data_IF_708586725881
#
_entry.id   IF_708586725881
#
_cell.length_a   1.000
_cell.length_b   1.000
_cell.length_c   1.000
_cell.angle_alpha   90.00
_cell.angle_beta   90.00
_cell.angle_gamma   90.00
#
_symmetry.space_group_name_H-M   'P 1'
#
loop_
_entity.id
_entity.type
_entity.pdbx_description
1 polymer ?
#
# COMPACT_ATOMS: atom_id res chain seq x y z
N UNK A 1 -0.50 -0.62 21.66
CA UNK A 1 -0.57 -0.72 20.57
C UNK A 1 -0.06 -2.67 21.10
N UNK A 2 0.56 -2.95 21.64
CA UNK A 2 1.03 -4.30 21.81
C UNK A 2 -0.10 -4.89 22.88
N UNK A 3 -1.01 -5.02 22.83
CA UNK A 3 -2.06 -5.59 23.60
C UNK A 3 -2.22 -7.32 23.35
N UNK A 4 -1.82 -7.96 22.58
CA UNK A 4 -2.04 -9.00 22.28
C UNK A 4 -0.73 -10.25 22.29
N UNK A 5 0.11 -10.14 23.44
CA UNK A 5 1.20 -10.83 23.64
C UNK A 5 1.31 -11.31 25.06
N UNK A 6 1.46 -12.11 25.40
CA UNK A 6 1.37 -13.11 26.89
C UNK A 6 2.25 -11.62 27.75
N UNK A 7 2.49 -12.82 28.78
CA UNK A 7 3.78 -11.86 29.92
C UNK A 7 4.39 -11.72 29.49
N UNK A 8 5.05 -9.72 29.89
CA UNK A 8 6.21 -9.64 29.74
C UNK A 8 7.50 -10.52 30.28
N UNK A 9 8.41 -10.85 29.66
CA UNK A 9 9.70 -11.46 30.19
C UNK A 9 10.55 -10.16 30.16
N UNK A 10 11.62 -10.37 31.27
CA UNK A 10 12.77 -9.97 31.11
C UNK A 10 13.91 -10.70 30.24
N UNK A 11 14.29 -9.47 29.31
CA UNK A 11 15.46 -9.91 28.36
C UNK A 11 17.06 -9.65 28.98
N UNK A 12 17.59 -10.61 29.11
CA UNK A 12 19.27 -9.77 29.22
C UNK A 12 20.25 -9.53 27.80
N UNK A 13 19.76 -8.35 27.10
CA UNK A 13 20.95 -8.26 25.70
C UNK A 13 22.58 -8.51 26.14
N UNK A 14 22.26 -8.96 25.23
CA UNK A 14 23.82 -9.43 24.62
C UNK A 14 24.45 -7.87 23.97
N UNK A 15 25.32 -7.28 24.91
CA UNK A 15 26.29 -6.06 24.49
C UNK A 15 28.02 -6.24 24.57
N UNK A 16 27.75 -7.59 24.06
CA UNK A 16 29.63 -7.79 23.77
C UNK A 16 29.96 -7.37 22.48
N UNK A 17 29.34 -7.03 21.40
CA UNK A 17 29.44 -6.05 20.56
C UNK A 17 28.45 -5.44 19.60
N UNK A 18 28.55 -4.95 19.15
CA UNK A 18 27.00 -4.16 18.60
C UNK A 18 26.70 -4.91 17.26
N UNK A 19 27.21 -6.21 17.15
CA UNK A 19 26.96 -7.25 15.56
C UNK A 19 26.03 -7.89 16.66
N UNK A 20 26.52 -8.34 18.25
CA UNK A 20 26.17 -9.57 19.14
C UNK A 20 24.63 -8.78 19.49
N UNK A 21 24.55 -7.51 20.08
CA UNK A 21 23.43 -6.83 20.02
C UNK A 21 22.44 -6.78 18.57
N UNK A 22 22.45 -6.88 17.69
CA UNK A 22 21.82 -7.22 16.17
C UNK A 22 21.06 -7.90 16.31
N UNK A 23 22.24 -9.30 16.59
CA UNK A 23 21.63 -10.61 16.13
C UNK A 23 20.67 -10.80 17.09
N UNK A 24 20.90 -10.39 18.58
CA UNK A 24 20.14 -10.95 19.54
C UNK A 24 18.71 -10.33 19.68
N UNK A 25 18.66 -8.69 18.59
CA UNK A 25 17.71 -8.64 18.54
C UNK A 25 17.04 -8.92 17.55
N UNK A 26 17.71 -9.38 16.59
CA UNK A 26 16.87 -10.25 15.17
C UNK A 26 16.04 -11.13 15.96
N UNK A 27 16.67 -12.24 16.71
CA UNK A 27 16.28 -13.52 17.50
C UNK A 27 15.19 -13.12 18.06
N UNK A 28 14.52 -12.32 19.23
CA UNK A 28 13.91 -11.74 19.55
C UNK A 28 12.82 -11.38 18.73
N UNK A 29 13.33 -10.88 17.34
CA UNK A 29 12.15 -10.17 16.57
C UNK A 29 11.54 -11.10 15.67
N UNK A 30 12.25 -12.32 14.99
CA UNK A 30 11.95 -13.66 14.95
C UNK A 30 10.69 -14.34 15.89
N UNK A 31 10.90 -13.92 17.45
CA UNK A 31 9.97 -14.93 18.18
C UNK A 31 8.51 -14.42 18.21
N UNK A 32 8.82 -12.90 17.96
CA UNK A 32 7.28 -12.19 18.18
C UNK A 32 6.86 -11.77 19.81
N UNK A 33 8.17 -12.04 20.55
CA UNK A 33 7.54 -12.34 21.94
C UNK A 33 7.77 -11.17 22.78
N UNK A 34 6.94 -10.62 23.71
CA UNK A 34 6.74 -9.09 24.52
C UNK A 34 7.78 -9.02 25.43
N UNK A 35 9.35 -8.50 25.30
CA UNK A 35 10.51 -7.92 26.22
C UNK A 35 9.58 -6.65 27.03
N UNK A 36 10.27 -6.57 27.96
CA UNK A 36 9.58 -5.68 28.91
C UNK A 36 10.84 -4.32 28.68
N UNK A 37 10.09 -2.99 28.50
CA UNK A 37 10.75 -2.45 28.07
C UNK A 37 12.17 -1.86 28.83
N UNK A 38 12.00 -1.78 30.36
CA UNK A 38 13.39 -1.59 31.56
C UNK A 38 14.45 -2.60 31.02
N UNK A 39 14.19 -3.89 30.50
CA UNK A 39 15.45 -4.38 29.57
C UNK A 39 16.39 -4.11 28.90
N UNK A 40 15.94 -2.91 28.31
CA UNK A 40 16.38 -2.22 27.47
C UNK A 40 17.22 -1.01 28.04
N UNK A 41 16.91 -0.66 28.91
CA UNK A 41 17.87 0.83 29.72
C UNK A 41 19.39 0.26 29.52
N UNK A 42 20.07 -0.94 29.55
CA UNK A 42 21.33 -1.19 29.89
C UNK A 42 22.08 -0.88 28.51
N UNK A 43 21.12 -0.84 27.10
CA UNK A 43 21.71 -0.88 26.26
C UNK A 43 22.16 0.91 25.48
N UNK A 44 21.29 1.57 26.09
CA UNK A 44 21.13 3.32 25.76
C UNK A 44 22.87 3.55 26.05
N UNK A 45 23.53 3.12 26.89
CA UNK A 45 24.92 3.94 26.92
C UNK A 45 25.81 2.76 26.06
N UNK A 46 25.82 1.62 25.57
CA UNK A 46 26.47 0.90 24.56
C UNK A 46 26.18 1.22 23.55
N UNK A 47 24.89 1.58 23.19
CA UNK A 47 25.00 1.99 21.60
C UNK A 47 25.47 3.66 21.11
N UNK A 48 25.20 4.86 22.55
CA UNK A 48 25.68 6.05 21.96
C UNK A 48 27.66 6.12 21.74
N UNK A 49 27.69 4.87 22.17
CA UNK A 49 29.55 4.46 21.68
C UNK A 49 30.00 4.23 21.03
N UNK A 50 28.90 3.82 19.88
CA UNK A 50 28.92 2.50 18.68
C UNK A 50 29.42 3.93 17.31
N UNK A 51 29.60 2.99 16.36
CA UNK A 51 30.41 3.49 15.15
C UNK A 51 29.79 3.03 14.39
N UNK A 52 28.94 3.02 13.04
CA UNK A 52 29.14 2.19 11.85
C UNK A 52 30.20 2.83 10.90
N UNK A 53 30.21 1.79 10.88
CA UNK A 53 31.35 2.22 9.53
C UNK A 53 30.84 1.52 8.38
N UNK A 54 30.47 -0.31 8.09
CA UNK A 54 29.53 -1.06 7.41
C UNK A 54 28.21 -0.49 6.95
N UNK A 55 28.46 0.18 6.12
CA UNK A 55 25.98 0.61 5.97
C UNK A 55 25.98 -0.75 5.16
N UNK A 56 26.96 -1.13 4.41
CA UNK A 56 26.69 -2.54 3.69
C UNK A 56 25.66 -3.61 4.58
N UNK A 57 26.57 -3.99 5.37
CA UNK A 57 26.09 -4.85 6.54
C UNK A 57 25.10 -4.80 6.92
N UNK A 58 25.08 -2.94 7.87
CA UNK A 58 23.69 -2.91 8.36
C UNK A 58 21.90 -2.91 7.25
N UNK A 59 22.63 -2.13 5.68
CA UNK A 59 21.78 -2.64 5.05
C UNK A 59 21.29 -3.89 4.92
N UNK A 60 22.36 -5.38 4.69
CA UNK A 60 21.61 -6.66 4.65
C UNK A 60 20.98 -6.97 5.98
N UNK A 61 21.54 -6.53 7.23
CA UNK A 61 20.87 -7.18 8.18
C UNK A 61 19.49 -6.19 8.36
N UNK A 62 18.77 -4.64 7.73
CA UNK A 62 18.15 -4.33 8.33
C UNK A 62 16.72 -5.11 6.43
N UNK A 63 17.33 -5.20 5.78
CA UNK A 63 16.47 -6.41 5.02
C UNK A 63 16.18 -7.83 5.52
N UNK A 64 16.84 -8.24 6.20
CA UNK A 64 16.55 -9.31 7.17
C UNK A 64 15.27 -9.54 8.03
N UNK A 65 15.31 -8.31 8.35
CA UNK A 65 15.00 -7.86 9.52
C UNK A 65 13.27 -7.23 9.03
N UNK A 66 13.50 -6.55 8.15
CA UNK A 66 11.84 -6.04 7.63
C UNK A 66 11.45 -7.10 6.82
N UNK A 67 12.26 -8.07 6.31
CA UNK A 67 11.42 -9.38 5.69
C UNK A 67 10.69 -10.38 6.98
N UNK A 68 10.49 -10.22 8.33
CA UNK A 68 10.22 -10.70 9.10
C UNK A 68 8.74 -10.49 8.83
N UNK A 69 7.66 -11.45 9.28
CA UNK A 69 6.44 -11.17 9.44
C UNK A 69 6.19 -10.55 10.76
N UNK A 70 6.72 -10.87 11.51
CA UNK A 70 6.88 -9.88 12.74
C UNK A 70 7.93 -8.32 12.80
N UNK A 71 8.01 -7.99 11.59
CA UNK A 71 8.79 -7.32 11.02
C UNK A 71 8.46 -5.58 11.86
N UNK A 72 7.42 -5.05 11.91
CA UNK A 72 6.77 -4.10 12.66
C UNK A 72 7.30 -4.08 14.49
N UNK A 73 7.47 -5.46 15.04
CA UNK A 73 8.17 -5.57 15.80
C UNK A 73 9.05 -5.61 16.33
N UNK A 74 9.91 -6.00 15.44
CA UNK A 74 11.34 -5.91 15.23
C UNK A 74 11.99 -4.14 14.84
N UNK A 75 11.32 -3.46 14.16
CA UNK A 75 11.70 -2.35 14.57
C UNK A 75 10.67 -1.25 15.75
N UNK A 76 9.97 -1.71 16.81
CA UNK A 76 9.99 -1.45 17.70
C UNK A 76 10.95 -1.77 18.93
N UNK A 77 11.45 -3.10 18.67
CA UNK A 77 12.56 -3.67 19.23
C UNK A 77 14.12 -2.55 19.17
N UNK A 78 14.37 -2.26 17.94
CA UNK A 78 14.73 -0.88 17.16
C UNK A 78 14.85 -0.07 17.97
N UNK A 79 13.54 0.72 18.48
CA UNK A 79 13.23 2.23 18.92
C UNK A 79 13.40 1.55 20.58
N UNK A 80 12.59 0.49 21.39
CA UNK A 80 13.37 0.12 22.65
C UNK A 80 14.22 0.52 23.02
N UNK A 81 15.20 -0.27 22.27
CA UNK A 81 17.16 -0.90 21.96
C UNK A 81 17.47 0.78 21.99
N UNK A 82 17.22 1.73 21.81
CA UNK A 82 17.98 3.10 20.97
C UNK A 82 18.82 2.62 19.97
N UNK A 83 18.69 1.81 19.35
CA UNK A 83 19.79 1.20 18.09
C UNK A 83 19.05 2.02 17.09
N UNK A 84 17.85 2.24 17.04
CA UNK A 84 16.60 3.08 15.63
C UNK A 84 17.50 4.45 15.57
N UNK A 85 17.84 5.34 16.28
CA UNK A 85 18.44 6.28 15.88
C UNK A 85 20.08 6.32 15.44
N UNK A 86 20.44 5.24 15.48
CA UNK A 86 21.86 5.00 15.15
C UNK A 86 21.67 4.26 13.43
N UNK A 87 20.70 3.46 13.38
CA UNK A 87 20.85 3.32 11.99
C UNK A 87 20.11 3.74 10.72
N UNK A 88 18.83 4.40 11.32
CA UNK A 88 17.80 5.02 10.39
C UNK A 88 17.34 6.17 11.69
N UNK A 89 18.29 7.36 11.94
CA UNK A 89 18.06 8.31 12.37
C UNK A 89 16.83 9.77 12.08
N UNK A 90 16.45 8.83 10.43
CA UNK A 90 15.23 9.90 9.60
C UNK A 90 13.81 9.41 10.49
N UNK A 91 13.87 7.78 10.87
CA UNK A 91 12.75 7.29 11.41
C UNK A 91 12.67 7.71 12.29
N UNK A 92 13.89 7.54 13.30
CA UNK A 92 14.22 8.20 14.41
C UNK A 92 13.61 9.45 14.81
N UNK A 93 13.77 10.29 14.09
CA UNK A 93 13.40 12.02 14.41
C UNK A 93 11.47 12.02 14.33
N UNK A 94 10.35 10.88 14.17
CA UNK A 94 9.61 11.27 14.09
C UNK A 94 8.65 11.10 15.23
N UNK A 95 9.50 9.86 16.21
CA UNK A 95 8.76 10.17 17.31
C UNK A 95 8.19 11.18 18.73
N UNK A 96 7.61 10.62 18.79
CA UNK A 96 6.99 11.97 19.82
C UNK A 96 6.25 13.15 18.84
N UNK A 97 6.31 12.85 17.64
CA UNK A 97 5.60 13.86 16.44
C UNK A 97 4.06 13.25 16.58
N UNK A 98 3.52 14.69 17.19
CA UNK A 98 1.70 13.97 17.32
C UNK A 98 1.43 14.74 16.09
N UNK A 99 0.10 14.23 15.32
CA UNK A 99 -0.77 13.73 14.01
C UNK A 99 -1.75 14.81 14.11
N UNK A 100 -2.33 14.51 15.54
CA UNK A 100 -4.11 14.69 15.47
C UNK A 100 -5.04 14.27 14.44
N UNK A 101 -6.18 14.56 14.62
CA UNK A 101 -7.26 14.35 13.82
C UNK A 101 -7.50 12.67 13.66
N UNK A 102 -6.97 12.60 12.42
CA UNK A 102 -7.46 10.39 11.99
C UNK A 102 -6.47 9.75 13.08
N UNK A 103 -5.51 10.51 13.17
CA UNK A 103 -3.87 9.14 14.28
C UNK A 103 -4.50 9.51 15.66
N UNK A 104 -3.91 8.40 16.31
CA UNK A 104 -4.14 8.38 17.89
C UNK A 104 -2.05 8.17 18.05
N UNK A 105 -1.53 8.14 17.09
CA UNK A 105 0.29 7.66 17.66
C UNK A 105 0.58 8.60 17.58
N UNK A 106 1.78 8.93 17.62
CA UNK A 106 2.55 9.60 17.13
C UNK A 106 3.06 8.90 15.56
N UNK A 107 4.17 9.69 14.63
CA UNK A 107 4.47 9.56 13.51
C UNK A 107 5.21 8.21 13.33
N UNK A 108 6.15 8.03 14.42
CA UNK A 108 6.81 6.68 14.16
C UNK A 108 5.82 5.50 14.64
N UNK A 109 5.27 5.29 15.92
CA UNK A 109 4.45 4.09 16.04
C UNK A 109 3.40 4.27 15.10
N UNK A 110 2.90 5.25 14.21
CA UNK A 110 1.96 5.16 13.47
C UNK A 110 2.41 4.42 11.86
N UNK A 111 3.79 4.45 11.72
CA UNK A 111 4.66 3.97 10.88
C UNK A 111 5.05 2.49 11.07
N UNK A 112 5.13 1.95 12.67
CA UNK A 112 4.83 0.47 12.70
C UNK A 112 3.72 -0.16 12.75
N UNK A 113 2.91 0.88 12.87
CA UNK A 113 1.39 0.32 12.76
C UNK A 113 0.85 0.00 11.47
N UNK A 114 1.06 0.51 10.31
CA UNK A 114 1.16 0.80 8.85
C UNK A 114 2.07 -0.53 8.46
N UNK A 115 3.35 -0.72 9.18
CA UNK A 115 3.77 -1.94 8.60
C UNK A 115 3.07 -3.38 9.20
N UNK A 116 2.75 -3.20 10.28
CA UNK A 116 2.02 -4.11 10.87
C UNK A 116 0.41 -4.57 10.03
N UNK A 117 0.10 -3.65 9.66
CA UNK A 117 -1.18 -4.00 8.93
C UNK A 117 -0.97 -4.37 7.35
N UNK A 118 0.01 -3.73 6.96
CA UNK A 118 0.30 -4.74 5.73
C UNK A 118 0.70 -5.66 6.05
N UNK A 119 1.41 -6.23 7.25
CA UNK A 119 1.51 -7.71 6.79
C UNK A 119 1.05 -8.34 7.38
N UNK A 120 -0.19 -8.43 7.41
CA UNK A 120 -1.61 -8.98 8.51
C UNK A 120 -2.14 -8.96 7.19
N UNK A 121 -2.33 -8.39 6.04
CA UNK A 121 -3.19 -8.24 4.99
C UNK A 121 -2.51 -8.85 3.41
N UNK A 122 -1.34 -8.16 3.61
CA UNK A 122 -0.54 -8.64 2.54
C UNK A 122 1.23 -9.54 3.45
N UNK A 123 1.09 -10.34 3.28
CA UNK A 123 2.27 -11.19 4.27
C UNK A 123 3.26 -11.30 3.00
N UNK A 124 3.27 -11.67 1.99
CA UNK A 124 3.90 -11.81 0.64
C UNK A 124 4.53 -10.55 -0.03
N UNK A 125 4.20 -9.33 0.71
CA UNK A 125 4.48 -8.14 0.26
C UNK A 125 5.79 -7.96 -0.06
N UNK A 126 6.02 -7.36 -0.98
CA UNK A 126 8.01 -7.38 -1.55
C UNK A 126 8.43 -6.18 -0.96
N UNK A 127 9.66 -6.64 0.03
CA UNK A 127 10.36 -5.65 0.74
C UNK A 127 10.65 -4.13 -0.39
N UNK A 128 10.06 -3.73 -1.07
CA UNK A 128 10.09 -2.55 -1.34
C UNK A 128 8.76 -1.94 -0.88
N UNK A 129 7.64 -2.56 -1.04
CA UNK A 129 5.85 -2.58 -0.45
C UNK A 129 6.14 -2.43 1.34
N UNK A 130 6.87 -3.07 2.07
CA UNK A 130 7.31 -3.15 3.36
C UNK A 130 8.07 -1.97 3.66
N UNK A 131 9.13 -1.52 3.04
CA UNK A 131 10.05 -0.24 3.66
C UNK A 131 8.69 0.59 3.17
N UNK A 132 8.11 0.78 1.87
CA UNK A 132 7.19 2.10 1.69
C UNK A 132 5.97 2.14 2.56
N UNK A 133 5.62 0.95 3.29
CA UNK A 133 4.72 1.12 4.22
C UNK A 133 5.55 1.55 6.07
N UNK A 134 6.12 1.30 6.41
CA UNK A 134 7.79 2.18 6.98
C UNK A 134 7.45 3.64 6.83
N UNK A 135 8.11 3.73 6.10
CA UNK A 135 8.48 4.75 5.65
C UNK A 135 7.81 6.17 4.58
N UNK A 136 6.96 5.88 4.48
CA UNK A 136 5.84 6.40 3.93
C UNK A 136 5.52 7.82 4.37
N UNK A 137 5.61 8.03 5.86
CA UNK A 137 5.50 9.52 6.55
C UNK A 137 6.33 9.87 7.21
N UNK A 138 7.79 9.73 6.83
CA UNK A 138 9.22 9.66 6.72
C UNK A 138 9.82 11.34 7.07
N UNK A 139 9.08 12.19 6.33
CA UNK A 139 8.95 13.36 5.78
C UNK A 139 8.34 14.34 6.92
N UNK A 140 7.23 13.71 7.46
CA UNK A 140 6.34 14.46 8.48
C UNK A 140 7.17 15.28 9.50
N UNK A 141 8.26 14.49 10.33
CA UNK A 141 8.80 15.26 10.97
C UNK A 141 10.01 16.29 10.41
N UNK A 142 10.54 16.72 9.63
CA UNK A 142 10.94 17.72 8.60
C UNK A 142 10.41 18.89 8.17
N UNK A 143 9.05 18.15 7.69
CA UNK A 143 7.80 19.69 7.33
C UNK A 143 7.07 19.99 8.66
N UNK A 144 7.05 19.20 9.22
CA UNK A 144 6.56 20.21 10.71
C UNK A 144 6.17 21.45 10.35
N UNK A 145 4.68 22.05 10.25
CA UNK A 145 4.79 23.37 10.29
C UNK A 145 3.48 23.44 11.63
N UNK A 146 4.09 24.68 12.35
CA UNK A 146 2.82 25.00 13.42
C UNK A 146 2.35 26.45 13.26
N UNK A 147 0.92 27.09 13.00
CA UNK A 147 0.10 28.20 13.04
C UNK A 147 0.31 28.76 14.29
N UNK A 148 -0.18 30.06 14.64
CA UNK A 148 -0.69 30.57 15.51
C UNK A 148 -1.62 29.87 16.60
N UNK A 149 -2.26 29.75 15.91
CA UNK A 149 -3.11 28.52 17.13
C UNK A 149 -2.98 27.42 17.42
N UNK A 150 -2.10 26.62 17.37
CA UNK A 150 -1.10 25.57 17.48
C UNK A 150 -1.34 24.23 17.01
N UNK A 151 -2.23 24.76 15.47
CA UNK A 151 -2.13 23.70 14.72
C UNK A 151 -1.73 23.08 13.63
N UNK A 152 -1.08 21.99 14.18
CA UNK A 152 0.50 21.29 12.94
C UNK A 152 -0.08 21.19 12.04
N UNK A 153 0.71 21.28 10.60
CA UNK A 153 0.47 20.87 9.16
C UNK A 153 1.93 20.12 8.94
N UNK A 154 1.78 19.05 7.91
CA UNK A 154 2.94 18.75 7.26
C UNK A 154 2.80 18.70 5.20
N UNK A 155 2.79 19.63 5.04
CA UNK A 155 2.44 19.63 3.78
C UNK A 155 3.89 18.95 2.85
N UNK A 156 3.48 18.75 1.85
CA UNK A 156 4.27 17.90 0.74
C UNK A 156 5.12 16.74 1.54
N UNK A 157 4.83 16.30 2.64
CA UNK A 157 5.90 15.05 3.16
C UNK A 157 5.89 14.14 3.16
N UNK A 158 5.16 13.78 1.89
CA UNK A 158 4.86 12.74 1.01
C UNK A 158 6.43 12.49 0.05
N UNK A 159 6.52 13.83 -0.85
CA UNK A 159 7.56 14.26 -2.06
C UNK A 159 9.03 14.52 -0.98
N UNK A 160 8.99 14.49 0.44
CA UNK A 160 10.09 14.87 1.25
C UNK A 160 10.96 13.70 2.22
N UNK A 161 9.49 12.54 1.93
CA UNK A 161 10.13 11.68 2.23
C UNK A 161 10.51 10.95 1.45
N UNK A 162 10.03 11.10 -0.26
CA UNK A 162 10.57 10.19 -1.02
C UNK A 162 11.78 10.53 -1.20
N UNK A 163 12.25 12.29 -1.40
CA UNK A 163 13.57 12.61 -1.21
C UNK A 163 14.89 11.88 -0.33
N UNK A 164 14.23 11.76 1.05
CA UNK A 164 14.45 11.35 2.33
C UNK A 164 14.79 9.50 1.94
N UNK A 165 14.30 8.77 1.40
CA UNK A 165 14.53 7.94 0.99
C UNK A 165 15.75 7.29 0.29
N UNK A 166 15.56 8.24 -1.01
CA UNK A 166 16.93 8.12 -1.78
C UNK A 166 18.11 7.68 -1.39
N UNK A 167 18.07 9.01 -0.05
CA UNK A 167 19.26 9.30 0.55
C UNK A 167 19.87 8.57 1.61
N UNK A 168 18.82 7.96 2.37
CA UNK A 168 18.33 6.65 3.02
C UNK A 168 18.98 5.46 2.90
N UNK A 169 18.58 5.03 1.22
CA UNK A 169 18.92 3.42 0.69
C UNK A 169 20.51 4.01 -0.07
N UNK A 170 20.79 5.47 -0.64
CA UNK A 170 22.05 5.68 -0.69
C UNK A 170 22.73 5.03 0.06
N UNK A 171 22.68 5.13 1.67
CA UNK A 171 23.92 5.27 2.70
C UNK A 171 23.56 3.65 3.23
N UNK A 172 22.30 2.84 3.24
CA UNK A 172 22.10 1.75 2.80
C UNK A 172 22.65 0.62 1.92
N UNK A 173 23.47 1.05 0.92
CA UNK A 173 23.86 0.49 0.03
C UNK A 173 22.63 -0.26 -0.75
N UNK A 174 21.69 0.02 -0.73
CA UNK A 174 20.49 -0.33 -1.31
C UNK A 174 20.21 -0.44 -2.60
N UNK A 175 19.69 -1.48 -3.81
CA UNK A 175 19.62 -1.42 -5.00
C UNK A 175 18.90 -0.39 -5.59
N UNK A 176 19.14 -0.37 -6.49
CA UNK A 176 18.62 1.06 -7.43
C UNK A 176 16.93 1.34 -7.89
N UNK A 177 16.91 -0.48 -7.98
CA UNK A 177 15.43 -0.74 -8.50
C UNK A 177 14.20 -0.69 -7.15
N UNK A 178 14.80 -1.40 -6.33
CA UNK A 178 14.19 -1.43 -4.83
C UNK A 178 14.26 0.41 -4.57
N UNK A 179 14.96 0.89 -4.35
CA UNK A 179 15.23 2.46 -4.06
C UNK A 179 14.25 3.18 -5.04
N UNK A 180 13.92 3.37 -6.45
CA UNK A 180 12.86 3.87 -7.05
C UNK A 180 11.72 3.43 -6.80
N UNK A 181 11.02 2.10 -6.36
CA UNK A 181 10.13 1.57 -6.16
C UNK A 181 9.62 1.77 -4.82
N UNK A 182 10.62 2.00 -3.49
CA UNK A 182 9.89 2.50 -2.64
C UNK A 182 9.87 4.03 -2.41
N UNK A 183 10.57 4.67 -2.77
CA UNK A 183 10.43 6.46 -3.60
C UNK A 183 8.63 6.46 -3.89
N UNK A 184 8.83 5.85 -5.13
CA UNK A 184 7.77 6.32 -5.67
C UNK A 184 6.38 5.64 -5.25
N UNK A 185 6.20 4.62 -4.29
CA UNK A 185 5.29 4.34 -3.64
C UNK A 185 5.07 5.15 -2.56
N UNK A 186 6.75 5.83 -2.19
CA UNK A 186 6.23 6.96 -0.75
C UNK A 186 5.63 8.03 -1.47
N UNK A 187 6.16 8.73 -2.82
CA UNK A 187 6.01 9.71 -3.56
C UNK A 187 4.10 9.94 -3.77
N UNK A 188 3.53 8.92 -3.92
CA UNK A 188 2.09 8.76 -4.78
C UNK A 188 1.34 8.27 -3.51
N UNK A 189 1.65 8.03 -1.93
CA UNK A 189 0.79 7.05 -1.42
C UNK A 189 -0.33 8.18 -0.58
N UNK A 190 -0.41 9.53 -0.69
CA UNK A 190 -1.58 10.57 -0.36
C UNK A 190 -2.29 11.06 -1.38
N UNK A 191 -2.08 10.47 -2.37
CA UNK A 191 -3.64 10.61 -3.93
C UNK A 191 -4.45 10.46 -3.66
N UNK A 192 -5.52 10.94 -3.56
CA UNK A 192 -7.28 10.77 -3.89
C UNK A 192 -7.43 9.93 -4.90
N UNK A 193 -8.07 8.69 -4.12
CA UNK A 193 -8.80 7.27 -4.95
C UNK A 193 -9.93 8.30 -6.37
N UNK A 194 -10.13 7.78 -7.00
CA UNK A 194 -11.20 7.90 -8.02
C UNK A 194 -12.31 8.13 -7.58
N UNK A 195 -13.00 8.54 -8.57
CA UNK A 195 -14.50 8.95 -7.99
C UNK A 195 -15.66 8.12 -8.60
N UNK A 196 -14.93 7.93 -10.14
CA UNK A 196 -15.96 7.03 -11.27
C UNK A 196 -14.90 6.80 -12.23
N UNK A 197 -15.58 6.06 -12.51
CA UNK A 197 -15.08 4.85 -13.58
C UNK A 197 -13.52 5.47 -14.78
N UNK A 198 -14.20 6.61 -15.50
CA UNK A 198 -13.32 6.91 -15.96
C UNK A 198 -11.90 7.57 -15.60
N UNK A 199 -12.20 8.18 -13.98
CA UNK A 199 -11.18 8.59 -13.62
C UNK A 199 -10.16 7.19 -12.73
N UNK A 200 -11.05 6.53 -13.09
CA UNK A 200 -10.36 4.69 -12.38
C UNK A 200 -9.78 4.51 -13.36
N UNK A 201 -10.10 4.08 -14.36
CA UNK A 201 -8.86 3.92 -15.74
C UNK A 201 -7.87 4.93 -16.07
N UNK A 202 -8.14 6.28 -16.07
CA UNK A 202 -7.13 7.02 -15.83
C UNK A 202 -5.78 6.78 -14.91
N UNK A 203 -6.14 6.50 -13.06
CA UNK A 203 -5.49 5.86 -12.03
C UNK A 203 -4.74 4.90 -12.77
N UNK A 204 -5.26 4.08 -12.74
CA UNK A 204 -4.87 2.41 -13.11
C UNK A 204 -3.49 2.97 -14.05
N UNK A 205 -4.13 3.34 -15.39
CA UNK A 205 -2.91 3.69 -16.49
C UNK A 205 -1.82 4.09 -16.32
N UNK A 206 -1.91 5.36 -15.12
CA UNK A 206 -1.18 6.39 -14.76
C UNK A 206 -0.36 5.80 -14.18
N UNK A 207 -0.17 4.56 -13.66
CA UNK A 207 0.01 3.93 -12.14
C UNK A 207 0.78 2.48 -12.33
N UNK A 208 -0.20 1.83 -13.21
CA UNK A 208 0.03 0.36 -13.88
C UNK A 208 1.37 -0.32 -12.89
N UNK A 209 2.63 0.26 -13.78
CA UNK A 209 4.04 -0.10 -13.20
C UNK A 209 3.56 -0.41 -11.41
N UNK A 210 3.20 0.48 -10.70
CA UNK A 210 3.40 0.60 -8.84
C UNK A 210 1.76 -0.38 -8.50
N UNK A 211 0.82 -0.87 -9.36
CA UNK A 211 -0.46 -1.46 -8.73
C UNK A 211 -0.24 -2.74 -8.67
N UNK A 212 -0.70 -3.60 -8.05
CA UNK A 212 -1.03 -3.01 -7.03
C UNK A 212 -1.05 -2.65 -5.41
N UNK A 213 0.44 -2.47 -5.13
CA UNK A 213 1.26 -2.09 -4.46
C UNK A 213 1.09 -1.33 -3.86
N UNK A 214 0.90 -0.24 -4.20
CA UNK A 214 0.50 1.40 -4.02
C UNK A 214 -0.97 1.30 -3.22
N UNK A 215 -1.82 0.86 -3.52
CA UNK A 215 -3.43 0.69 -3.25
C UNK A 215 -3.08 0.03 -1.89
N UNK A 216 -2.32 -1.09 -1.79
CA UNK A 216 -2.12 -1.87 -0.75
C UNK A 216 -1.02 -1.08 0.60
N UNK A 217 -0.62 -0.05 0.28
CA UNK A 217 0.27 0.99 1.25
C UNK A 217 -1.24 2.02 1.45
N UNK A 218 -1.67 1.84 0.89
CA UNK A 218 -2.77 3.23 0.88
C UNK A 218 -3.55 2.55 1.83
N UNK A 219 -4.41 1.14 1.85
CA UNK A 219 -5.19 0.62 3.11
C UNK A 219 -4.51 0.35 3.92
N UNK A 220 -3.13 0.22 3.96
CA UNK A 220 -2.45 -0.25 5.32
C UNK A 220 -1.94 1.26 6.38
N UNK A 221 -1.88 1.91 5.87
CA UNK A 221 -1.87 3.19 6.19
C UNK A 221 -3.22 4.03 6.85
N UNK A 222 -4.23 3.82 6.00
CA UNK A 222 -5.61 3.74 6.57
C UNK A 222 -5.85 3.16 7.50
N UNK A 223 -5.28 2.13 7.82
CA UNK A 223 -5.63 1.36 8.58
C UNK A 223 -5.19 1.67 10.07
N UNK A 224 -3.98 2.22 10.36
CA UNK A 224 -3.24 2.65 11.21
C UNK A 224 -3.59 3.70 12.06
N UNK A 225 -4.65 4.56 10.77
CA UNK A 225 -5.50 5.77 11.14
C UNK A 225 -6.21 5.41 12.51
N UNK A 226 -6.38 5.30 13.56
CA UNK A 226 -7.70 4.83 14.42
C UNK A 226 -7.94 6.11 15.24
N UNK A 227 -7.55 7.65 15.34
CA UNK A 227 -7.99 8.55 16.14
C UNK A 227 -9.39 8.85 16.16
N UNK A 228 -9.98 9.76 16.88
CA UNK A 228 -11.10 10.28 16.78
C UNK A 228 -12.25 10.78 15.33
N UNK A 229 -11.39 11.16 14.37
CA UNK A 229 -12.37 10.97 12.93
C UNK A 229 -12.32 9.91 11.83
N UNK A 230 -11.15 8.75 12.75
CA UNK A 230 -11.40 7.06 11.40
C UNK A 230 -12.32 6.39 12.41
N UNK A 231 -13.48 6.30 11.89
CA UNK A 231 -14.80 5.41 11.71
C UNK A 231 -14.27 4.02 11.31
N UNK A 232 -14.78 2.59 11.87
CA UNK A 232 -14.59 1.29 11.31
C UNK A 232 -15.08 1.71 10.05
N UNK A 233 -16.59 1.78 9.81
CA UNK A 233 -17.40 2.39 8.62
C UNK A 233 -16.28 3.10 7.65
N UNK A 234 -16.00 4.35 8.14
CA UNK A 234 -14.92 4.90 6.86
C UNK A 234 -13.80 4.11 6.28
N UNK A 235 -13.08 3.17 7.45
CA UNK A 235 -12.22 2.29 6.75
C UNK A 235 -12.60 1.15 5.55
N UNK A 236 -13.78 0.55 6.38
CA UNK A 236 -14.46 -0.10 5.53
C UNK A 236 -15.10 0.23 4.09
N UNK A 237 -15.14 1.59 4.09
CA UNK A 237 -15.88 2.18 2.77
C UNK A 237 -14.18 2.84 1.54
N UNK A 238 -13.35 3.08 2.36
CA UNK A 238 -12.00 2.75 1.90
C UNK A 238 -11.72 1.87 1.07
N UNK A 239 -11.28 0.77 1.95
CA UNK A 239 -11.28 -0.69 1.56
C UNK A 239 -11.84 -0.68 0.21
N UNK A 240 -12.93 -0.97 0.31
CA UNK A 240 -14.05 -1.25 -0.81
C UNK A 240 -14.22 -0.48 -2.11
N UNK A 241 -13.68 1.10 -1.93
CA UNK A 241 -13.44 1.93 -3.28
C UNK A 241 -12.13 1.27 -3.45
N UNK A 242 -11.11 1.06 -2.42
CA UNK A 242 -9.92 0.65 -3.67
C UNK A 242 -9.85 -0.88 -4.04
N UNK A 243 -10.59 -1.75 -3.50
CA UNK A 243 -11.25 -3.10 -4.41
C UNK A 243 -11.87 -3.01 -5.29
N UNK A 244 -12.57 -2.18 -5.19
CA UNK A 244 -13.02 -1.75 -6.92
C UNK A 244 -11.91 -1.08 -8.22
N UNK A 245 -11.00 -0.68 -7.77
CA UNK A 245 -10.14 0.00 -8.43
C UNK A 245 -9.17 -1.55 -8.63
N UNK A 246 -8.90 -2.05 -7.59
CA UNK A 246 -8.03 -3.22 -8.13
C UNK A 246 -8.86 -4.53 -9.34
N UNK A 247 -10.25 -4.63 -8.95
CA UNK A 247 -10.91 -5.24 -9.92
C UNK A 247 -11.36 -4.68 -11.29
N UNK A 248 -11.14 -3.72 -11.41
CA UNK A 248 -11.03 -2.77 -12.60
C UNK A 248 -9.89 -3.04 -13.34
N UNK A 249 -8.53 -3.73 -12.60
CA UNK A 249 -7.61 -3.17 -13.49
C UNK A 249 -7.41 -4.71 -14.07
N UNK A 250 -8.09 -5.75 -13.50
CA UNK A 250 -7.92 -7.40 -14.25
C UNK A 250 -8.72 -7.31 -15.93
N UNK A 251 -7.83 -7.39 -16.42
CA UNK A 251 -8.43 -7.52 -17.57
C UNK A 251 -9.65 -7.84 -17.74
N UNK A 252 -10.60 -7.60 -18.29
CA UNK A 252 -12.18 -8.34 -18.70
C UNK A 252 -12.09 -9.28 -19.57
N UNK A 253 -11.75 -9.99 -19.80
CA UNK A 253 -11.36 -11.33 -20.44
C UNK A 253 -12.43 -10.65 -21.73
N UNK A 254 -12.25 -10.50 -23.00
CA UNK A 254 -13.24 -9.92 -23.83
C UNK A 254 -13.89 -11.02 -23.91
N UNK A 255 -14.82 -11.27 -23.40
CA UNK A 255 -16.14 -12.34 -23.73
C UNK A 255 -16.21 -12.86 -25.02
N UNK A 256 -15.99 -13.43 -26.09
CA UNK A 256 -16.38 -13.52 -27.38
C UNK A 256 -17.65 -13.62 -27.40
N UNK A 257 -17.92 -11.88 -28.31
CA UNK A 257 -19.03 -11.56 -28.83
C UNK A 257 -19.88 -12.84 -29.21
N UNK A 258 -21.23 -13.14 -29.03
CA UNK A 258 -22.46 -14.10 -29.06
C UNK A 258 -22.30 -13.77 -30.98
N UNK A 259 -22.30 -12.36 -31.49
CA UNK A 259 -22.26 -12.13 -33.01
C UNK A 259 -21.17 -10.95 -33.27
N UNK A 260 -20.49 -11.43 -34.38
CA UNK A 260 -19.98 -10.58 -34.83
C UNK A 260 -20.22 -9.31 -35.75
N UNK A 261 -19.51 -8.61 -36.36
CA UNK A 261 -20.23 -6.79 -37.38
C UNK A 261 -20.29 -8.12 -38.88
N UNK A 262 -19.60 -8.49 -38.87
CA UNK A 262 -20.22 -9.88 -40.40
C UNK A 262 -21.17 -10.73 -40.07
N UNK A 263 -21.18 -11.53 -38.75
CA UNK A 263 -22.64 -12.31 -38.85
C UNK A 263 -23.97 -11.22 -38.79
N UNK A 264 -23.86 -10.22 -38.06
CA UNK A 264 -24.83 -9.32 -38.11
C UNK A 264 -25.44 -9.03 -39.12
N UNK A 265 -24.29 -8.33 -40.35
CA UNK A 265 -25.06 -7.77 -41.76
C UNK A 265 -25.58 -8.75 -42.43
N UNK A 266 -24.92 -9.78 -42.32
CA UNK A 266 -25.62 -11.44 -43.08
C UNK A 266 -27.16 -11.46 -42.46
N UNK A 267 -27.19 -11.30 -41.50
CA UNK A 267 -28.08 -12.37 -40.44
C UNK A 267 -29.71 -10.90 -41.18
N UNK A 268 -29.32 -9.61 -41.16
CA UNK A 268 -30.14 -8.49 -41.28
C UNK A 268 -30.09 -8.03 -42.49
N UNK A 269 -29.18 -8.27 -43.59
CA UNK A 269 -29.09 -7.57 -44.79
C UNK A 269 -28.65 -6.18 -45.12
N UNK A 270 -27.93 -6.13 -43.86
CA UNK A 270 -27.29 -4.29 -43.52
C UNK A 270 -26.15 -4.30 -44.36
N UNK A 271 -25.68 -3.76 -45.42
CA UNK A 271 -24.50 -2.76 -45.51
C UNK A 271 -23.49 -2.27 -44.02
N UNK A 272 -22.06 -2.51 -44.39
CA UNK A 272 -21.62 -1.78 -43.22
C UNK A 272 -21.95 -0.10 -43.17
N UNK A 273 -22.35 0.32 -41.47
CA UNK A 273 -22.75 1.48 -41.31
C UNK A 273 -23.03 1.35 -39.83
N UNK A 274 -23.71 2.67 -39.75
CA UNK A 274 -23.90 3.26 -37.99
C UNK A 274 -25.61 2.11 -37.66
N UNK A 275 -26.18 1.34 -38.31
CA UNK A 275 -27.05 0.41 -37.79
C UNK A 275 -26.30 -0.82 -37.74
N UNK A 276 -25.17 -1.67 -37.80
CA UNK A 276 -24.32 -2.65 -37.34
C UNK A 276 -23.63 -2.09 -36.29
N UNK A 277 -23.40 -0.97 -36.28
CA UNK A 277 -23.08 -0.45 -34.27
C UNK A 277 -23.91 -0.28 -33.59
N UNK A 278 -24.97 0.24 -34.03
CA UNK A 278 -26.36 -0.22 -33.35
C UNK A 278 -26.68 -1.41 -32.59
N UNK A 279 -26.67 -2.34 -33.28
CA UNK A 279 -26.71 -3.85 -33.52
C UNK A 279 -26.01 -4.38 -32.54
N UNK A 280 -24.55 -4.19 -32.97
CA UNK A 280 -23.08 -4.49 -32.08
C UNK A 280 -23.49 -3.92 -30.46
N UNK A 281 -23.84 -2.73 -30.42
CA UNK A 281 -23.97 -2.46 -28.73
C UNK A 281 -25.27 -2.87 -28.39
N UNK A 282 -26.32 -2.96 -28.86
CA UNK A 282 -27.50 -3.72 -28.98
C UNK A 282 -27.02 -5.37 -28.18
N UNK A 283 -26.66 -6.09 -28.50
CA UNK A 283 -26.12 -7.16 -28.30
C UNK A 283 -25.26 -7.39 -27.17
N UNK A 284 -24.00 -6.28 -26.87
CA UNK A 284 -23.16 -6.50 -25.89
C UNK A 284 -24.14 -5.98 -24.85
N UNK A 285 -25.30 -5.38 -24.84
CA UNK A 285 -26.08 -4.67 -24.16
C UNK A 285 -26.97 -5.72 -23.49
N UNK A 286 -27.16 -6.54 -24.39
CA UNK A 286 -28.24 -7.49 -23.40
C UNK A 286 -27.05 -8.98 -23.35
N UNK A 287 -25.95 -9.27 -23.75
CA UNK A 287 -24.91 -9.72 -23.20
C UNK A 287 -24.44 -9.71 -22.05
N UNK A 288 -24.21 -8.79 -21.33
CA UNK A 288 -23.98 -7.67 -20.35
C UNK A 288 -24.97 -7.90 -19.45
N UNK A 289 -26.08 -7.74 -19.30
CA UNK A 289 -27.32 -7.86 -18.49
C UNK A 289 -27.15 -9.58 -18.38
N UNK A 290 -26.89 -10.35 -18.78
CA UNK A 290 -27.46 -12.05 -18.68
C UNK A 290 -29.14 -12.02 -19.67
N UNK A 291 -29.32 -11.27 -20.07
CA UNK A 291 -30.38 -11.50 -20.83
C UNK A 291 -30.24 -12.20 -22.06
N UNK A 292 -29.13 -12.65 -22.89
CA UNK A 292 -29.02 -13.82 -23.94
C UNK A 292 -27.52 -14.30 -23.36
N UNK A 293 -27.22 -15.43 -23.76
CA UNK A 293 -26.22 -16.20 -23.15
C UNK A 293 -25.81 -17.19 -24.38
N UNK A 294 -26.13 -17.20 -25.57
CA UNK A 294 -26.10 -18.62 -26.73
C UNK A 294 -26.16 -17.47 -27.83
N UNK A 295 -26.00 -17.67 -28.97
CA UNK A 295 -25.98 -17.44 -30.75
C UNK A 295 -27.39 -17.38 -31.11
N UNK A 296 -27.86 -18.70 -30.61
CA UNK A 296 -29.44 -18.38 -30.88
C UNK A 296 -29.92 -17.40 -30.22
N UNK A 297 -29.34 -17.47 -29.14
CA UNK A 297 -30.86 -16.09 -28.60
C UNK A 297 -30.51 -14.78 -28.70
N UNK A 298 -28.54 -14.57 -28.97
CA UNK A 298 -28.34 -13.37 -29.42
C UNK A 298 -29.22 -13.31 -30.95
N UNK A 299 -29.25 -14.19 -32.13
CA UNK A 299 -29.97 -13.75 -33.52
C UNK A 299 -31.59 -13.78 -32.92
N UNK A 300 -32.45 -14.32 -32.22
CA UNK A 300 -33.34 -14.44 -31.79
C UNK A 300 -33.69 -12.96 -31.51
N UNK A 301 -32.85 -12.41 -30.69
CA UNK A 301 -32.61 -10.94 -30.09
C UNK A 301 -32.65 -9.92 -30.97
N UNK A 302 -31.64 -9.66 -32.20
CA UNK A 302 -31.14 -9.17 -32.74
C UNK A 302 -32.63 -8.79 -33.81
N UNK A 303 -32.85 -9.85 -34.24
CA UNK A 303 -34.15 -9.67 -35.41
C UNK A 303 -35.23 -9.31 -34.57
N UNK A 304 -36.22 -9.48 -33.87
CA UNK A 304 -36.94 -8.75 -32.88
C UNK A 304 -36.54 -7.10 -32.49
N UNK A 305 -34.97 -6.86 -32.13
CA UNK A 305 -34.81 -5.72 -32.37
C UNK A 305 -34.52 -4.82 -33.60
N UNK A 306 -34.15 -5.70 -34.51
CA UNK A 306 -34.34 -5.18 -35.90
C UNK A 306 -35.52 -4.77 -36.41
N UNK A 307 -36.49 -5.39 -36.36
CA UNK A 307 -38.25 -5.48 -37.05
C UNK A 307 -38.92 -4.45 -35.63
N UNK A 308 -37.83 -3.89 -34.32
CA UNK A 308 -38.66 -2.79 -34.10
C UNK A 308 -38.18 -1.51 -34.32
N UNK A 309 -37.19 -1.27 -34.55
CA UNK A 309 -36.20 -0.68 -35.44
C UNK A 309 -36.86 -0.57 -36.63
N UNK A 310 -37.74 -1.01 -37.55
CA UNK A 310 -38.14 -1.02 -38.61
C UNK A 310 -37.05 -1.13 -39.69
N UNK A 311 -35.80 -2.22 -39.47
CA UNK A 311 -34.56 -2.21 -40.27
C UNK A 311 -35.31 -3.28 -40.99
N UNK A 312 -36.06 -4.28 -40.85
CA UNK A 312 -36.41 -5.15 -41.63
C UNK A 312 -37.98 -5.59 -41.59
N UNK A 313 -38.60 -6.06 -42.51
CA UNK A 313 -39.80 -6.55 -42.99
C UNK A 313 -40.46 -7.68 -42.57
N UNK A 314 -41.63 -7.98 -41.77
CA UNK A 314 -42.18 -9.02 -40.89
C UNK A 314 -42.42 -10.45 -42.50
#
# INVERSE_FOLDING_TARGET
MWRWLSKQQAAELDLSSFEALLEHLFELSQKGEKVDDTSFEASRQFVKTQVITDWSSVGQWLNKLIALDTAAYGFYLLKASYVLPLLIPELAQNEGVEQGGFHHLDVLDHSLEALRQLLIHQPEASLALRWASLLHDLGKGPSLSQNELGQRSFVGHDKLGAQIIVSLFRRLEYPSQMTRRTEQLVHYHMLPLPKNPKEAERFVRRREDLLPDLLYLMIADREAARGRLSSEASRRAYRLAVARIIEAQQPVTPKEALLSGHEIMALLELEPGPQVGKALAFIEQAEQAGDINSKAEAEVALRHFALQQGWILQ
#
